data_IF_356928207030
#
_entry.id   IF_356928207030
#
_cell.length_a   1.000
_cell.length_b   1.000
_cell.length_c   1.000
_cell.angle_alpha   90.00
_cell.angle_beta   90.00
_cell.angle_gamma   90.00
#
_symmetry.space_group_name_H-M   'P 1'
#
loop_
_entity.id
_entity.type
_entity.pdbx_description
1 polymer ?
#
# COMPACT_ATOMS: atom_id res chain seq x y z
N UNK A 1 15.55 -39.15 -26.63
CA UNK A 1 15.94 -38.48 -25.50
C UNK A 1 15.09 -37.24 -24.96
N UNK A 2 13.75 -37.70 -24.64
CA UNK A 2 12.47 -36.93 -25.62
C UNK A 2 11.99 -35.80 -25.06
N UNK A 3 11.79 -34.88 -25.29
CA UNK A 3 10.83 -33.74 -25.31
C UNK A 3 10.27 -33.53 -24.22
N UNK A 4 9.11 -35.39 -24.37
CA UNK A 4 8.59 -35.42 -23.36
C UNK A 4 8.80 -35.63 -21.77
N UNK A 5 10.15 -35.57 -21.59
CA UNK A 5 10.97 -35.77 -20.20
C UNK A 5 11.12 -34.54 -19.94
N UNK A 6 11.66 -33.57 -20.42
CA UNK A 6 11.65 -31.98 -20.03
C UNK A 6 10.37 -31.56 -19.89
N UNK A 7 9.35 -31.73 -20.39
CA UNK A 7 8.19 -31.09 -20.47
C UNK A 7 7.78 -31.41 -18.70
N UNK A 8 7.82 -32.59 -18.17
CA UNK A 8 7.30 -33.32 -17.39
C UNK A 8 7.90 -32.95 -15.82
N UNK A 9 9.77 -32.34 -16.38
CA UNK A 9 10.18 -31.65 -15.55
C UNK A 9 10.08 -30.50 -15.25
N UNK A 10 9.52 -29.88 -16.14
CA UNK A 10 9.14 -28.51 -16.08
C UNK A 10 7.40 -28.13 -15.51
N UNK A 11 6.59 -29.17 -15.68
CA UNK A 11 5.60 -29.50 -14.74
C UNK A 11 5.78 -29.47 -13.76
N UNK A 12 6.98 -30.57 -12.74
CA UNK A 12 7.12 -30.55 -12.15
C UNK A 12 7.95 -29.18 -11.00
N UNK A 13 8.29 -28.98 -11.69
CA UNK A 13 9.00 -27.29 -10.96
C UNK A 13 7.97 -26.58 -11.09
N UNK A 14 7.03 -26.07 -12.36
CA UNK A 14 5.54 -25.05 -11.99
C UNK A 14 4.83 -25.77 -11.06
N UNK A 15 4.41 -27.42 -10.67
CA UNK A 15 3.90 -27.46 -9.36
C UNK A 15 4.66 -27.07 -8.16
N UNK A 16 5.52 -27.55 -7.75
CA UNK A 16 6.26 -27.01 -6.99
C UNK A 16 6.70 -25.63 -6.41
N UNK A 17 6.73 -24.65 -7.55
CA UNK A 17 6.37 -23.36 -7.38
C UNK A 17 4.85 -22.64 -6.91
N UNK A 18 3.84 -23.36 -7.39
CA UNK A 18 2.35 -23.24 -7.08
C UNK A 18 2.43 -23.77 -5.77
N UNK A 19 2.86 -24.33 -4.78
CA UNK A 19 2.91 -25.16 -3.77
C UNK A 19 3.71 -23.83 -3.04
N UNK A 20 4.61 -23.14 -3.41
CA UNK A 20 5.24 -22.16 -2.41
C UNK A 20 4.78 -20.94 -2.36
N UNK A 21 3.83 -20.83 -3.65
CA UNK A 21 3.07 -19.26 -4.02
C UNK A 21 1.99 -19.60 -3.06
N UNK A 22 1.05 -20.71 -3.47
CA UNK A 22 0.07 -20.56 -2.94
C UNK A 22 -0.16 -20.11 -1.38
N UNK A 23 0.13 -20.62 -0.71
CA UNK A 23 0.86 -19.95 1.12
C UNK A 23 0.66 -18.22 1.23
N UNK A 24 1.36 -17.98 0.22
CA UNK A 24 1.82 -16.41 -0.53
C UNK A 24 1.16 -15.55 -0.86
N UNK A 25 0.06 -16.28 -1.57
CA UNK A 25 -0.58 -15.57 -2.72
C UNK A 25 -2.21 -14.63 -2.52
N UNK A 26 -2.10 -14.93 -1.31
CA UNK A 26 -3.28 -14.04 -0.98
C UNK A 26 -3.25 -12.77 -0.54
N UNK A 27 -2.16 -12.55 0.11
CA UNK A 27 -1.26 -10.96 -0.07
C UNK A 27 -1.44 -10.48 -1.25
N UNK A 28 -2.03 -9.11 -0.95
CA UNK A 28 -2.22 -7.65 -1.79
C UNK A 28 -0.89 -7.15 -2.12
N UNK A 29 -0.32 -7.16 -3.58
CA UNK A 29 0.90 -6.75 -3.88
C UNK A 29 0.12 -5.46 -3.95
N UNK A 30 0.96 -4.19 -3.53
CA UNK A 30 0.63 -3.26 -3.82
C UNK A 30 1.15 -2.22 -5.19
N UNK A 31 1.81 -2.83 -5.90
CA UNK A 31 2.15 -2.78 -7.38
C UNK A 31 2.61 -3.89 -8.03
N UNK A 32 1.71 -3.99 -9.66
CA UNK A 32 2.66 -4.95 -10.61
C UNK A 32 4.19 -4.92 -10.28
N UNK A 33 4.10 -6.14 -9.56
CA UNK A 33 6.23 -6.48 -9.49
C UNK A 33 6.78 -7.06 -10.76
N UNK A 34 5.89 -7.30 -11.75
CA UNK A 34 6.68 -8.07 -12.56
C UNK A 34 6.44 -7.18 -14.06
N UNK A 35 7.29 -7.23 -14.79
CA UNK A 35 7.04 -6.05 -16.19
C UNK A 35 6.25 -6.74 -17.37
N UNK A 36 5.72 -5.97 -17.88
CA UNK A 36 4.32 -6.31 -18.65
C UNK A 36 5.32 -6.99 -20.20
N UNK A 37 6.29 -7.40 -20.24
CA UNK A 37 7.31 -8.14 -21.69
C UNK A 37 7.30 -9.11 -20.64
N UNK A 38 6.94 -9.44 -19.25
CA UNK A 38 7.02 -10.79 -18.82
C UNK A 38 5.42 -11.68 -18.42
N UNK A 39 4.76 -10.68 -18.15
CA UNK A 39 3.29 -11.01 -17.88
C UNK A 39 2.53 -10.48 -18.58
N UNK A 40 1.19 -10.86 -19.17
CA UNK A 40 0.07 -9.98 -19.82
C UNK A 40 -0.83 -9.81 -18.92
N UNK A 41 -0.56 -10.39 -17.50
CA UNK A 41 -1.57 -10.00 -16.67
C UNK A 41 -0.97 -8.93 -15.48
N UNK A 42 -1.37 -7.92 -15.48
CA UNK A 42 -0.90 -6.80 -13.81
C UNK A 42 -1.82 -7.48 -12.84
N UNK A 43 -2.00 -8.37 -12.45
CA UNK A 43 -2.39 -8.82 -11.28
C UNK A 43 -2.07 -8.38 -9.92
N UNK A 44 -2.93 -8.60 -8.97
CA UNK A 44 -1.96 -7.71 -7.63
C UNK A 44 -2.06 -8.53 -6.96
N UNK A 45 -2.36 -9.96 -7.34
CA UNK A 45 -1.98 -11.08 -6.34
C UNK A 45 -1.02 -12.12 -7.09
N UNK A 46 0.16 -12.93 -6.62
CA UNK A 46 0.86 -13.78 -7.30
C UNK A 46 0.18 -14.70 -7.87
N UNK A 47 -0.85 -14.87 -7.22
CA UNK A 47 -1.78 -16.42 -7.92
C UNK A 47 -2.11 -16.10 -9.55
N UNK A 48 -2.25 -15.04 -9.79
CA UNK A 48 -2.48 -14.06 -11.10
C UNK A 48 -1.62 -14.55 -11.99
N UNK A 49 -0.44 -14.49 -11.47
CA UNK A 49 1.01 -14.28 -12.64
C UNK A 49 1.12 -16.46 -12.68
N UNK A 50 1.11 -16.77 -11.22
CA UNK A 50 1.18 -18.45 -11.90
C UNK A 50 -0.33 -18.82 -12.47
N UNK A 51 -1.23 -18.57 -12.81
CA UNK A 51 -2.37 -18.87 -13.21
C UNK A 51 -1.85 -18.61 -14.88
N UNK A 52 -1.29 -17.68 -15.41
CA UNK A 52 -0.24 -16.89 -16.66
C UNK A 52 0.73 -17.79 -17.15
N UNK A 53 1.32 -18.29 -15.99
CA UNK A 53 2.45 -19.59 -16.47
C UNK A 53 2.12 -21.16 -16.49
N UNK A 54 0.71 -21.14 -15.88
CA UNK A 54 0.04 -22.38 -15.93
C UNK A 54 -0.94 -22.79 -17.18
N UNK A 55 -1.31 -21.40 -17.99
CA UNK A 55 -1.82 -21.32 -19.07
C UNK A 55 -0.89 -21.31 -20.38
N UNK A 56 0.33 -20.92 -20.31
CA UNK A 56 1.72 -20.60 -20.98
C UNK A 56 2.25 -21.75 -21.07
N UNK A 57 2.48 -23.02 -20.02
CA UNK A 57 2.83 -24.35 -20.27
C UNK A 57 2.03 -25.61 -20.81
N UNK A 58 0.24 -25.03 -20.61
CA UNK A 58 -0.29 -26.33 -21.54
C UNK A 58 -0.30 -25.53 -22.90
N UNK A 59 0.02 -24.30 -23.32
CA UNK A 59 0.04 -24.05 -24.43
C UNK A 59 1.37 -24.70 -25.53
N UNK A 60 2.19 -24.81 -24.34
CA UNK A 60 3.38 -25.29 -24.59
C UNK A 60 2.87 -27.13 -25.03
N UNK A 61 2.47 -27.32 -24.16
CA UNK A 61 2.45 -28.69 -24.54
C UNK A 61 1.69 -29.15 -25.81
N UNK A 62 0.82 -28.34 -26.42
CA UNK A 62 -0.01 -28.31 -27.27
C UNK A 62 0.92 -28.39 -28.73
N UNK A 63 1.88 -27.31 -28.36
CA UNK A 63 2.36 -26.50 -29.46
C UNK A 63 3.16 -27.98 -29.71
N UNK A 64 3.85 -28.32 -28.69
CA UNK A 64 5.01 -29.80 -28.95
C UNK A 64 4.40 -30.73 -29.57
N UNK A 65 3.05 -31.01 -29.03
CA UNK A 65 2.26 -32.03 -30.27
C UNK A 65 2.09 -31.76 -31.39
N UNK A 66 1.59 -30.40 -31.87
CA UNK A 66 1.84 -30.19 -33.16
C UNK A 66 2.15 -29.86 -33.96
N UNK A 67 3.83 -30.13 -33.26
CA UNK A 67 5.37 -29.82 -33.73
C UNK A 67 5.54 -28.53 -34.72
N UNK A 68 5.04 -27.72 -33.35
CA UNK A 68 5.19 -26.35 -34.09
C UNK A 68 6.64 -25.64 -33.28
N UNK A 69 7.77 -26.08 -33.68
CA UNK A 69 9.05 -25.89 -33.15
C UNK A 69 9.87 -24.03 -32.34
N UNK A 70 8.74 -22.84 -33.52
CA UNK A 70 8.93 -21.64 -33.26
C UNK A 70 8.19 -21.54 -32.17
N UNK A 71 7.30 -22.10 -32.46
CA UNK A 71 6.49 -21.41 -31.33
C UNK A 71 6.39 -21.83 -29.67
N UNK A 72 7.09 -23.73 -29.87
CA UNK A 72 7.83 -23.77 -28.65
C UNK A 72 8.54 -23.58 -27.88
N UNK A 73 9.98 -23.22 -28.84
CA UNK A 73 11.06 -22.65 -28.14
C UNK A 73 10.95 -21.03 -28.16
N UNK A 74 9.79 -20.34 -28.08
CA UNK A 74 9.66 -18.85 -27.74
C UNK A 74 8.62 -19.33 -26.52
N UNK A 75 7.98 -20.14 -26.57
CA UNK A 75 7.18 -20.19 -25.09
C UNK A 75 7.63 -20.84 -23.88
N UNK A 76 8.61 -21.58 -24.43
CA UNK A 76 9.73 -22.25 -23.33
C UNK A 76 10.70 -21.14 -22.77
N UNK A 77 11.43 -20.49 -23.81
CA UNK A 77 12.35 -19.04 -23.41
C UNK A 77 11.24 -18.30 -22.39
N UNK A 78 9.52 -17.63 -22.29
CA UNK A 78 9.13 -16.86 -22.23
C UNK A 78 8.82 -18.02 -19.95
N UNK A 79 8.34 -19.18 -20.06
CA UNK A 79 8.25 -19.57 -19.01
C UNK A 79 9.65 -19.61 -18.06
N UNK A 80 10.84 -19.79 -18.62
CA UNK A 80 11.79 -19.81 -18.03
C UNK A 80 12.16 -18.87 -17.52
N UNK A 81 11.96 -17.75 -18.11
CA UNK A 81 12.09 -16.55 -17.51
C UNK A 81 11.04 -16.14 -16.62
N UNK A 82 9.61 -16.26 -16.75
CA UNK A 82 8.36 -15.74 -15.88
C UNK A 82 8.91 -16.87 -14.75
N UNK A 83 8.92 -17.64 -14.50
CA UNK A 83 9.53 -19.35 -13.28
C UNK A 83 10.69 -18.18 -12.73
N UNK A 84 11.24 -18.00 -13.34
CA UNK A 84 13.20 -17.43 -12.95
C UNK A 84 12.61 -15.68 -11.86
N UNK A 85 11.96 -15.23 -12.45
CA UNK A 85 11.37 -14.03 -11.71
C UNK A 85 10.54 -14.43 -10.62
N UNK A 86 9.49 -15.11 -10.96
CA UNK A 86 8.73 -16.06 -9.39
C UNK A 86 9.44 -16.34 -8.45
N UNK A 87 10.85 -17.09 -8.83
CA UNK A 87 11.57 -17.85 -8.14
C UNK A 87 12.73 -16.78 -7.32
N UNK A 88 12.78 -15.15 -8.23
CA UNK A 88 13.65 -14.21 -7.36
C UNK A 88 12.49 -13.34 -6.57
N UNK A 89 11.82 -13.13 -6.70
CA UNK A 89 10.47 -12.52 -6.04
C UNK A 89 10.28 -12.99 -4.73
N UNK A 90 10.16 -14.47 -5.00
CA UNK A 90 9.76 -14.80 -3.44
C UNK A 90 11.16 -15.26 -2.57
N UNK A 91 11.87 -14.99 -2.96
CA UNK A 91 13.33 -14.95 -2.22
C UNK A 91 13.18 -13.90 -1.66
N UNK A 92 13.33 -12.47 -2.33
CA UNK A 92 13.43 -11.13 -1.80
C UNK A 92 12.35 -11.12 -1.14
N UNK A 93 10.77 -11.34 -1.31
CA UNK A 93 10.41 -11.49 -0.19
C UNK A 93 10.77 -11.46 1.44
N UNK A 94 11.43 -12.60 1.79
CA UNK A 94 11.09 -13.00 2.87
C UNK A 94 12.30 -11.96 3.55
N UNK A 95 13.51 -11.56 2.57
CA UNK A 95 14.45 -10.14 3.48
C UNK A 95 13.92 -8.87 3.26
N UNK A 96 12.79 -8.54 2.58
CA UNK A 96 12.44 -7.43 2.55
C UNK A 96 10.96 -7.35 3.87
N UNK A 97 10.09 -8.78 4.04
CA UNK A 97 9.24 -8.91 5.16
C UNK A 97 10.29 -8.00 6.87
N UNK A 98 11.67 -8.97 6.51
CA UNK A 98 12.47 -8.57 7.87
C UNK A 98 12.91 -7.31 7.97
N UNK A 99 13.23 -6.64 6.72
CA UNK A 99 13.92 -4.84 6.50
C UNK A 99 12.46 -4.06 6.46
N UNK A 100 11.16 -4.44 6.43
CA UNK A 100 10.62 -3.55 6.78
C UNK A 100 10.12 -2.71 8.03
N UNK A 101 10.61 -1.39 7.80
CA UNK A 101 10.20 -0.59 9.06
C UNK A 101 8.89 -0.78 10.07
N UNK A 102 9.33 -1.27 10.62
CA UNK A 102 7.94 -1.77 12.41
C UNK A 102 7.52 -0.17 11.92
N UNK A 103 6.25 -0.22 12.07
CA UNK A 103 5.31 0.68 11.76
C UNK A 103 5.10 1.60 13.62
N UNK A 104 5.93 2.43 13.28
CA UNK A 104 6.19 3.54 14.34
C UNK A 104 4.57 4.53 14.50
N UNK A 105 3.78 4.51 13.74
CA UNK A 105 2.45 5.16 13.49
C UNK A 105 1.81 5.29 14.63
N UNK A 106 1.52 4.35 15.15
CA UNK A 106 0.45 4.24 16.21
C UNK A 106 0.60 5.67 17.41
N UNK A 107 1.69 4.92 17.97
CA UNK A 107 2.19 5.64 19.00
C UNK A 107 2.28 7.07 19.15
N UNK A 108 2.72 7.37 17.15
CA UNK A 108 2.83 8.28 16.91
C UNK A 108 1.64 9.32 17.00
N UNK A 109 0.21 8.98 16.32
CA UNK A 109 -0.68 9.39 16.54
C UNK A 109 -1.86 9.49 17.91
N UNK A 110 -1.75 8.93 18.72
CA UNK A 110 -2.31 9.24 20.44
C UNK A 110 -1.19 10.38 20.73
N UNK A 111 0.37 10.76 20.62
CA UNK A 111 1.17 11.82 20.84
C UNK A 111 0.32 13.26 20.15
N UNK A 112 0.59 13.23 19.02
CA UNK A 112 -0.39 13.68 18.01
C UNK A 112 -1.55 14.46 18.43
N UNK A 113 -2.36 13.20 18.38
CA UNK A 113 -4.04 13.94 18.92
C UNK A 113 -3.63 14.51 20.38
N UNK A 114 -3.10 14.27 21.46
CA UNK A 114 -2.91 14.82 22.74
C UNK A 114 -2.07 16.13 22.64
N UNK A 115 -1.68 16.49 21.21
CA UNK A 115 -0.41 17.50 21.38
C UNK A 115 -1.63 19.18 20.82
N UNK A 116 -2.47 18.23 19.67
CA UNK A 116 -3.73 19.07 19.17
C UNK A 116 -4.93 19.14 19.87
N UNK A 117 -5.22 18.43 20.99
CA UNK A 117 -5.88 19.06 21.92
C UNK A 117 -5.14 19.24 23.22
N UNK A 118 -4.31 20.08 23.20
CA UNK A 118 -3.66 21.22 23.83
C UNK A 118 -3.52 22.30 22.84
N UNK A 119 -3.28 22.18 21.73
CA UNK A 119 -3.66 23.47 20.88
C UNK A 119 -4.99 23.99 21.13
N UNK A 120 -5.85 22.95 20.80
CA UNK A 120 -7.03 23.52 21.05
C UNK A 120 -7.69 24.32 22.51
N UNK A 121 -7.38 23.48 23.72
CA UNK A 121 -7.35 24.22 24.67
C UNK A 121 -6.89 25.90 25.19
N UNK A 122 -5.53 25.64 23.85
CA UNK A 122 -4.65 26.60 24.57
C UNK A 122 -5.17 28.23 23.70
N UNK A 123 -5.67 27.90 22.29
CA UNK A 123 -6.66 28.96 21.62
C UNK A 123 -7.89 28.96 22.08
N UNK A 124 -8.68 28.16 22.84
CA UNK A 124 -10.20 28.84 23.54
C UNK A 124 -9.82 29.65 25.04
N UNK A 125 -8.58 28.99 25.40
CA UNK A 125 -8.23 30.19 26.28
C UNK A 125 -8.04 31.56 25.79
N UNK A 126 -7.32 31.72 24.91
CA UNK A 126 -6.99 32.74 24.04
C UNK A 126 -8.14 33.94 23.69
N UNK A 127 -9.24 33.15 23.00
CA UNK A 127 -10.33 33.90 22.50
C UNK A 127 -11.07 33.96 23.78
N UNK A 128 -11.12 33.56 24.77
CA UNK A 128 -11.77 34.17 25.93
C UNK A 128 -11.22 34.97 27.06
N UNK A 129 -9.73 35.21 26.19
CA UNK A 129 -8.93 36.52 26.85
C UNK A 129 -9.52 37.69 25.95
N UNK A 130 -9.68 37.24 25.36
CA UNK A 130 -9.70 38.78 23.89
C UNK A 130 -11.38 39.15 24.19
N UNK A 131 -12.10 38.35 24.58
CA UNK A 131 -13.63 38.49 24.63
C UNK A 131 -13.59 39.40 25.39
N UNK A 132 -13.10 38.90 26.40
CA UNK A 132 -12.94 39.67 28.12
C UNK A 132 -12.38 40.88 28.15
N UNK A 133 -11.42 41.26 27.27
CA UNK A 133 -10.68 42.30 27.02
C UNK A 133 -11.97 43.41 25.92
N UNK A 134 -12.31 43.00 24.75
CA UNK A 134 -12.90 43.64 23.68
C UNK A 134 -14.62 43.99 24.66
N UNK A 135 -14.98 43.03 25.59
CA UNK A 135 -16.05 43.87 26.77
C UNK A 135 -15.69 45.13 27.55
N UNK A 136 -14.78 45.03 27.89
CA UNK A 136 -14.26 45.88 28.47
C UNK A 136 -13.61 47.62 27.95
N UNK A 137 -13.19 47.34 26.66
CA UNK A 137 -12.65 48.09 25.55
C UNK A 137 -13.75 49.19 25.31
N UNK A 138 -12.90 50.76 26.07
CA UNK A 138 -14.19 51.69 25.55
C UNK A 138 -14.29 52.48 23.92
N UNK A 139 -12.69 52.32 23.63
CA UNK A 139 -12.12 52.77 22.52
C UNK A 139 -12.47 52.12 21.17
N UNK A 140 -13.19 52.89 20.10
CA UNK A 140 -13.49 52.15 19.12
C UNK A 140 -12.23 51.56 18.10
N UNK A 141 -11.19 52.23 18.10
CA UNK A 141 -9.69 51.58 17.20
C UNK A 141 -9.53 50.30 18.04
N UNK A 142 -9.54 50.28 19.59
CA UNK A 142 -8.87 49.18 20.22
C UNK A 142 -9.76 47.65 20.06
N UNK A 143 -11.40 48.27 19.83
CA UNK A 143 -12.23 47.46 19.67
C UNK A 143 -12.14 46.44 18.37
N UNK A 144 -11.48 47.33 17.37
CA UNK A 144 -11.40 46.76 15.94
C UNK A 144 -10.55 45.96 15.97
N UNK A 145 -9.90 46.18 16.56
CA UNK A 145 -8.05 45.49 16.54
C UNK A 145 -8.18 43.90 17.45
N UNK A 146 -9.31 44.38 18.41
CA UNK A 146 -9.33 42.95 19.25
C UNK A 146 -10.68 42.36 18.54
N UNK A 147 -11.27 42.77 17.74
CA UNK A 147 -12.11 42.24 16.67
C UNK A 147 -11.39 41.16 15.78
N UNK A 148 -10.48 42.00 14.69
CA UNK A 148 -9.68 41.50 13.87
C UNK A 148 -8.38 39.92 14.55
N UNK A 149 -8.10 39.79 15.45
CA UNK A 149 -7.24 38.85 16.67
C UNK A 149 -8.36 38.07 16.84
N UNK A 150 -9.34 38.20 17.43
CA UNK A 150 -10.63 37.38 17.74
C UNK A 150 -10.71 36.00 16.19
N UNK A 151 -11.33 37.20 15.22
CA UNK A 151 -11.61 36.42 13.94
C UNK A 151 -10.21 35.40 13.14
N UNK A 152 -9.16 35.96 13.82
CA UNK A 152 -7.81 35.48 13.51
C UNK A 152 -7.79 33.86 14.45
N UNK A 153 -7.87 33.71 15.46
CA UNK A 153 -7.35 33.09 16.52
C UNK A 153 -8.69 31.80 16.05
N UNK A 154 -9.82 32.03 15.95
CA UNK A 154 -11.44 31.29 15.04
C UNK A 154 -11.11 30.49 14.52
N UNK A 155 -10.13 31.28 13.15
CA UNK A 155 -9.61 30.31 12.17
C UNK A 155 -9.04 29.68 12.26
N UNK A 156 -8.05 29.86 13.54
CA UNK A 156 -6.93 28.82 13.77
C UNK A 156 -7.56 27.98 14.61
N UNK A 157 -8.13 28.05 15.21
CA UNK A 157 -9.24 26.94 15.78
C UNK A 157 -10.21 26.01 15.20
N UNK A 158 -10.66 26.40 14.41
CA UNK A 158 -11.58 25.70 12.87
C UNK A 158 -10.51 24.57 12.06
N UNK A 159 -8.87 25.69 11.76
CA UNK A 159 -8.21 24.40 11.58
C UNK A 159 -7.56 23.35 12.27
N UNK A 160 -7.56 24.11 13.48
CA UNK A 160 -7.03 22.98 14.53
C UNK A 160 -8.30 21.53 14.83
N UNK A 161 -9.78 21.95 15.15
CA UNK A 161 -10.52 20.59 15.14
C UNK A 161 -10.83 19.99 13.75
N UNK A 162 -10.38 20.69 12.70
CA UNK A 162 -10.23 19.86 11.40
C UNK A 162 -9.20 19.46 11.48
N UNK A 163 -8.21 19.04 11.99
CA UNK A 163 -6.57 18.29 12.67
C UNK A 163 -6.83 17.44 13.25
N UNK A 164 -7.41 17.27 14.46
CA UNK A 164 -8.26 16.67 15.21
C UNK A 164 -8.95 15.61 14.52
N UNK A 165 -10.23 15.74 13.69
CA UNK A 165 -10.88 14.84 13.07
C UNK A 165 -10.51 14.10 12.28
N UNK A 166 -9.45 15.00 11.60
CA UNK A 166 -8.43 13.76 10.79
C UNK A 166 -7.62 12.41 11.46
N UNK A 167 -7.11 13.50 12.51
CA UNK A 167 -6.16 12.16 13.30
C UNK A 167 -7.12 11.36 13.79
N UNK A 168 -8.20 11.49 14.67
CA UNK A 168 -9.58 10.75 14.96
C UNK A 168 -10.17 9.52 14.30
N UNK A 169 -10.28 9.71 13.30
CA UNK A 169 -10.61 9.52 11.78
C UNK A 169 -9.19 8.31 11.38
N UNK A 170 -8.20 8.51 11.34
CA UNK A 170 -7.03 7.97 11.03
C UNK A 170 -6.49 6.79 12.50
N UNK A 171 -6.78 6.80 13.45
CA UNK A 171 -7.12 6.30 15.04
C UNK A 171 -8.06 5.12 14.63
N UNK A 172 -9.47 5.26 14.25
CA UNK A 172 -10.60 4.56 14.00
C UNK A 172 -10.37 3.82 12.96
N UNK A 173 -9.86 4.22 11.39
CA UNK A 173 -9.99 3.34 10.52
C UNK A 173 -8.35 1.91 10.99
N UNK A 174 -7.56 2.57 11.95
CA UNK A 174 -6.81 1.37 12.35
C UNK A 174 -7.29 0.41 13.40
N UNK A 175 -8.12 0.68 14.39
CA UNK A 175 -9.00 -0.17 15.23
C UNK A 175 -9.66 -0.70 14.56
N UNK A 176 -10.46 -0.61 13.82
CA UNK A 176 -11.05 -0.87 12.51
C UNK A 176 -10.91 -1.66 11.79
N UNK A 177 -9.32 -2.14 11.59
CA UNK A 177 -8.68 -3.24 10.77
C UNK A 177 -8.89 -2.85 8.98
N UNK A 178 -8.83 -1.76 8.73
CA UNK A 178 -9.15 -1.72 7.29
C UNK A 178 -7.90 -1.20 6.74
#
# INVERSE_FOLDING_TARGET
MSTHRLLQVLEQQIAALAAEVTPRGDAPIPQARFDAALFSNRGTRLRDYLAEVQRNFAQLQTAANDSRISQVAFLAEKLVAQITALQRELATQALRRKNQPKEVVAVDLYHKLAEHQDYERRLMSMIQDRESLLGRQTTFAAQQKLQHELAALEGRLVRCRQALARIERSIERKENGF
#
